data_IF_618129661443
#
_entry.id   IF_618129661443
#
_cell.length_a   1.000
_cell.length_b   1.000
_cell.length_c   1.000
_cell.angle_alpha   90.00
_cell.angle_beta   90.00
_cell.angle_gamma   90.00
#
_symmetry.space_group_name_H-M   'P 1'
#
loop_
_entity.id
_entity.type
_entity.pdbx_description
1 polymer ?
#
# COMPACT_ATOMS: atom_id res chain seq x y z
N UNK A 1 -4.28 -42.04 -0.89
CA UNK A 1 -3.44 -42.72 -0.56
C UNK A 1 -3.72 -42.80 0.80
N UNK A 2 -4.16 -42.02 1.78
CA UNK A 2 -4.60 -41.93 2.94
C UNK A 2 -5.07 -42.95 3.38
N UNK A 3 -6.50 -43.55 2.83
CA UNK A 3 -7.43 -44.59 2.78
C UNK A 3 -6.24 -46.07 2.43
N UNK A 4 -5.59 -45.76 1.25
CA UNK A 4 -4.61 -47.07 1.48
C UNK A 4 -3.58 -47.58 2.20
N UNK A 5 -2.79 -46.55 2.64
CA UNK A 5 -2.24 -46.43 3.86
C UNK A 5 -2.73 -47.26 4.99
N UNK A 6 -4.21 -46.27 5.28
CA UNK A 6 -4.76 -47.05 6.99
C UNK A 6 -5.51 -48.64 6.12
N UNK A 7 -5.95 -48.95 5.42
CA UNK A 7 -6.35 -50.05 5.00
C UNK A 7 -4.69 -51.23 5.31
N UNK A 8 -4.13 -50.59 4.65
CA UNK A 8 -3.01 -51.60 4.75
C UNK A 8 -2.34 -51.71 6.18
N UNK A 9 -1.99 -50.65 7.26
CA UNK A 9 -1.97 -50.89 9.00
C UNK A 9 -2.97 -51.81 9.39
N UNK A 10 -4.16 -51.74 9.26
CA UNK A 10 -5.38 -52.44 9.56
C UNK A 10 -5.27 -53.66 8.86
N UNK A 11 -4.51 -54.18 7.71
CA UNK A 11 -4.27 -55.65 7.54
C UNK A 11 -3.17 -55.98 8.55
N UNK A 12 -2.17 -55.34 8.40
CA UNK A 12 -1.08 -55.59 8.98
C UNK A 12 -1.22 -55.78 10.43
N UNK A 13 -2.25 -55.16 11.41
CA UNK A 13 -2.19 -55.02 12.52
C UNK A 13 -2.82 -56.69 12.81
N UNK A 14 -3.88 -56.93 11.74
CA UNK A 14 -4.77 -58.15 11.47
C UNK A 14 -3.84 -59.42 11.55
N UNK A 15 -2.67 -59.11 10.98
CA UNK A 15 -2.12 -60.39 10.48
C UNK A 15 -0.53 -60.78 11.32
N UNK A 16 -0.11 -59.73 12.37
CA UNK A 16 1.69 -59.51 12.45
C UNK A 16 0.86 -59.29 13.72
N UNK A 17 2.00 -60.09 14.61
CA UNK A 17 2.48 -59.02 16.15
C UNK A 17 2.61 -57.58 16.33
N UNK A 18 2.90 -56.70 17.45
CA UNK A 18 2.69 -55.36 18.02
C UNK A 18 4.22 -55.30 17.20
N UNK A 19 5.34 -56.32 17.80
CA UNK A 19 6.21 -55.64 17.65
C UNK A 19 6.68 -55.33 16.03
N UNK A 20 6.61 -55.84 15.14
CA UNK A 20 6.44 -56.33 13.91
C UNK A 20 5.66 -54.96 12.79
N UNK A 21 4.59 -54.37 13.41
CA UNK A 21 3.59 -53.33 12.72
C UNK A 21 4.35 -52.14 12.42
N UNK A 22 5.14 -51.75 13.37
CA UNK A 22 5.90 -50.28 12.85
C UNK A 22 6.39 -50.85 10.85
N UNK A 23 8.00 -51.32 11.19
CA UNK A 23 8.77 -52.08 10.12
C UNK A 23 8.18 -52.60 9.09
N UNK A 24 7.28 -53.14 9.33
CA UNK A 24 6.10 -54.03 8.55
C UNK A 24 5.40 -53.05 7.44
N UNK A 25 4.83 -51.93 8.27
CA UNK A 25 4.01 -50.94 7.50
C UNK A 25 5.13 -50.39 6.72
N UNK A 26 5.98 -50.04 7.36
CA UNK A 26 6.93 -48.85 6.61
C UNK A 26 7.55 -49.32 5.44
N UNK A 27 8.03 -50.74 5.68
CA UNK A 27 8.60 -51.47 4.27
C UNK A 27 7.51 -51.36 3.13
N UNK A 28 6.67 -51.61 3.61
CA UNK A 28 5.24 -51.89 2.57
C UNK A 28 4.90 -50.82 1.85
N UNK A 29 4.87 -49.61 2.40
CA UNK A 29 4.45 -48.12 2.27
C UNK A 29 5.88 -48.20 1.39
N UNK A 30 6.63 -48.29 1.48
CA UNK A 30 7.85 -47.25 0.90
C UNK A 30 8.14 -47.23 -0.51
N UNK A 31 7.82 -48.07 -1.13
CA UNK A 31 7.35 -47.63 -2.97
C UNK A 31 6.60 -46.93 -3.25
N UNK A 32 5.42 -46.61 -2.53
CA UNK A 32 4.55 -45.92 -2.59
C UNK A 32 4.94 -44.18 -2.24
N UNK A 33 4.92 -44.44 -0.91
CA UNK A 33 6.32 -42.98 -0.68
C UNK A 33 6.94 -42.96 -1.44
N UNK A 34 7.90 -43.31 -2.20
CA UNK A 34 9.15 -42.91 -3.25
C UNK A 34 8.26 -42.44 -4.55
N UNK A 35 7.27 -42.87 -4.25
CA UNK A 35 6.52 -42.14 -6.10
C UNK A 35 5.80 -40.58 -5.71
N UNK A 36 5.35 -40.60 -4.54
CA UNK A 36 4.84 -39.79 -4.16
C UNK A 36 6.05 -38.75 -4.16
N UNK A 37 7.01 -38.65 -3.71
CA UNK A 37 8.19 -38.21 -3.31
C UNK A 37 8.49 -37.57 -4.81
N UNK A 38 8.47 -38.69 -5.38
CA UNK A 38 8.86 -38.38 -7.36
C UNK A 38 8.00 -37.37 -7.91
N UNK A 39 6.31 -37.18 -7.54
CA UNK A 39 5.45 -36.29 -7.75
C UNK A 39 5.54 -34.94 -7.04
N UNK A 40 6.02 -35.06 -6.04
CA UNK A 40 6.17 -33.90 -4.84
C UNK A 40 7.25 -33.34 -5.84
N UNK A 41 8.56 -33.28 -6.30
CA UNK A 41 9.59 -33.08 -6.59
C UNK A 41 9.21 -32.56 -8.19
N UNK A 42 8.34 -33.32 -9.36
CA UNK A 42 8.16 -32.57 -10.05
C UNK A 42 7.07 -31.18 -10.29
N UNK A 43 6.33 -31.36 -9.13
CA UNK A 43 5.28 -30.28 -8.99
C UNK A 43 6.46 -28.57 -8.85
N UNK A 44 7.10 -29.29 -7.86
CA UNK A 44 8.27 -28.61 -7.07
C UNK A 44 9.19 -27.87 -8.28
N UNK A 45 9.46 -28.90 -9.12
CA UNK A 45 10.15 -28.16 -10.23
C UNK A 45 9.46 -27.24 -11.47
N UNK A 46 8.14 -27.41 -11.00
CA UNK A 46 7.25 -26.49 -12.39
C UNK A 46 7.05 -25.50 -11.69
N UNK A 47 6.97 -25.68 -10.13
CA UNK A 47 6.40 -24.19 -9.51
C UNK A 47 7.76 -23.33 -9.21
N UNK A 48 9.15 -23.71 -9.34
CA UNK A 48 10.01 -22.82 -9.33
C UNK A 48 10.13 -22.35 -10.28
N UNK A 49 9.90 -22.99 -11.75
CA UNK A 49 9.84 -22.03 -12.51
C UNK A 49 9.04 -21.36 -13.15
N UNK A 50 7.68 -20.64 -12.21
CA UNK A 50 6.61 -19.98 -12.31
C UNK A 50 6.47 -19.38 -10.94
N UNK A 51 7.15 -19.58 -10.24
CA UNK A 51 7.09 -18.30 -8.58
C UNK A 51 5.49 -17.41 -8.73
N UNK A 52 6.13 -16.57 -9.55
CA UNK A 52 5.31 -15.46 -9.77
C UNK A 52 3.62 -15.76 -10.04
N UNK A 53 3.68 -16.91 -10.83
CA UNK A 53 1.75 -17.18 -10.65
C UNK A 53 1.59 -18.67 -10.20
N UNK A 54 2.42 -19.24 -9.71
CA UNK A 54 2.04 -21.12 -9.16
C UNK A 54 2.71 -21.19 -7.83
N UNK A 55 2.68 -19.82 -7.12
CA UNK A 55 3.45 -20.13 -5.85
C UNK A 55 2.35 -20.76 -4.53
N UNK A 56 1.15 -20.29 -5.22
CA UNK A 56 0.08 -21.16 -4.60
C UNK A 56 -0.02 -22.34 -4.41
N UNK A 57 0.25 -22.90 -5.36
CA UNK A 57 0.20 -24.74 -5.57
C UNK A 57 1.04 -25.24 -4.31
N UNK A 58 2.25 -24.32 -4.17
CA UNK A 58 3.04 -25.01 -2.90
C UNK A 58 2.51 -24.72 -1.83
N UNK A 59 1.50 -23.80 -1.61
CA UNK A 59 0.65 -23.63 -0.47
C UNK A 59 -0.19 -24.48 -0.07
N UNK A 60 -1.03 -24.98 -1.15
CA UNK A 60 -1.89 -25.83 -0.96
C UNK A 60 -1.04 -27.18 -1.01
N UNK A 61 -0.21 -27.85 -1.73
CA UNK A 61 0.27 -29.10 -1.47
C UNK A 61 0.90 -29.26 0.04
N UNK A 62 1.52 -28.20 0.74
CA UNK A 62 1.63 -28.09 2.01
C UNK A 62 0.67 -28.15 2.85
N UNK A 63 -0.74 -27.96 2.98
CA UNK A 63 -1.53 -28.04 3.32
C UNK A 63 -2.03 -29.50 3.22
N UNK A 64 -2.35 -30.01 1.90
CA UNK A 64 -2.77 -31.70 1.76
C UNK A 64 -1.39 -32.29 2.36
N UNK A 65 -0.40 -32.53 1.82
CA UNK A 65 1.00 -33.04 2.74
C UNK A 65 0.67 -33.11 4.46
N UNK A 66 0.51 -31.78 4.90
CA UNK A 66 0.42 -31.65 6.33
C UNK A 66 -0.72 -32.85 6.71
N UNK A 67 -2.22 -32.20 6.38
CA UNK A 67 -3.15 -32.63 6.91
C UNK A 67 -3.05 -34.62 6.54
N UNK A 68 -2.27 -34.86 5.17
CA UNK A 68 -2.09 -36.36 5.13
C UNK A 68 -1.34 -37.11 6.17
N UNK A 69 -0.54 -36.28 6.55
CA UNK A 69 0.72 -36.62 7.38
C UNK A 69 0.39 -36.78 8.98
N UNK A 70 -0.78 -35.71 9.46
CA UNK A 70 -1.57 -36.06 11.25
C UNK A 70 -2.30 -36.72 11.16
N UNK A 71 -3.37 -36.94 10.13
CA UNK A 71 -3.93 -38.29 9.87
C UNK A 71 -3.50 -39.29 9.60
N UNK A 72 -2.85 -39.31 9.09
CA UNK A 72 -1.67 -40.98 9.82
C UNK A 72 -0.99 -41.05 10.81
N UNK A 73 0.03 -40.25 11.05
CA UNK A 73 0.13 -39.89 12.96
C UNK A 73 -0.73 -40.77 13.44
N UNK A 74 -2.08 -39.73 13.83
CA UNK A 74 -3.07 -39.97 14.67
C UNK A 74 -3.34 -41.21 14.75
N UNK A 75 -3.50 -42.22 13.83
CA UNK A 75 -4.15 -43.20 13.35
C UNK A 75 -2.85 -44.14 13.49
N UNK A 76 -1.60 -44.41 12.90
CA UNK A 76 -1.24 -45.61 12.58
C UNK A 76 0.50 -45.00 13.52
N UNK A 77 0.96 -44.41 14.00
CA UNK A 77 2.06 -43.65 14.49
C UNK A 77 3.31 -43.79 13.69
N UNK A 78 2.95 -43.71 12.13
CA UNK A 78 4.27 -44.12 11.38
C UNK A 78 3.80 -42.95 10.31
N UNK A 79 4.98 -43.12 9.68
CA UNK A 79 5.34 -42.13 8.18
C UNK A 79 5.61 -41.20 8.38
N UNK A 80 5.23 -40.35 8.90
CA UNK A 80 5.23 -38.88 9.43
C UNK A 80 6.69 -37.94 9.19
N UNK A 81 8.09 -38.79 9.26
CA UNK A 81 9.51 -38.25 9.30
C UNK A 81 9.23 -38.96 7.29
N UNK A 82 8.87 -39.70 7.18
CA UNK A 82 9.23 -39.94 5.34
C UNK A 82 8.36 -39.22 4.97
N UNK A 83 6.84 -38.64 5.16
CA UNK A 83 6.21 -37.58 4.87
C UNK A 83 6.79 -36.08 4.81
N UNK A 84 7.07 -35.86 5.72
CA UNK A 84 7.85 -34.69 6.28
C UNK A 84 8.88 -34.29 5.15
N UNK A 85 9.68 -35.57 5.06
CA UNK A 85 10.95 -35.48 4.34
C UNK A 85 10.93 -35.13 2.72
N UNK A 86 9.83 -35.75 1.93
CA UNK A 86 9.43 -35.84 1.17
C UNK A 86 8.57 -34.30 0.65
N UNK A 87 7.77 -34.17 1.38
CA UNK A 87 7.24 -32.70 1.54
C UNK A 87 7.99 -31.02 1.89
N UNK A 88 9.42 -31.56 2.53
CA UNK A 88 10.47 -30.54 2.82
C UNK A 88 11.07 -29.53 1.24
N UNK A 89 11.16 -30.37 0.19
CA UNK A 89 11.57 -29.76 -1.10
C UNK A 89 10.41 -28.53 -1.61
N UNK A 90 9.32 -29.08 -1.31
CA UNK A 90 8.30 -27.84 -2.00
C UNK A 90 7.72 -26.71 -0.47
N UNK A 91 8.04 -27.32 0.77
CA UNK A 91 7.83 -25.89 1.62
C UNK A 91 8.74 -25.03 1.62
N UNK A 92 10.05 -25.79 1.47
CA UNK A 92 11.22 -24.64 1.16
C UNK A 92 10.95 -23.94 -0.41
N UNK A 93 10.56 -24.11 -1.59
CA UNK A 93 9.90 -23.34 -2.14
C UNK A 93 9.00 -22.02 -1.71
N UNK A 94 8.25 -22.60 -1.04
CA UNK A 94 7.30 -21.58 -0.52
C UNK A 94 7.46 -20.52 0.54
N UNK A 95 8.63 -21.15 0.97
CA UNK A 95 9.28 -20.10 1.92
C UNK A 95 9.93 -18.64 0.85
N UNK A 96 10.52 -19.44 -0.16
CA UNK A 96 11.50 -19.08 -0.99
C UNK A 96 10.36 -17.41 -1.66
N UNK A 97 9.15 -18.30 -2.13
CA UNK A 97 8.22 -17.18 -2.88
C UNK A 97 7.66 -15.94 -2.54
N UNK A 98 7.93 -15.91 -0.92
CA UNK A 98 7.42 -14.82 -0.18
C UNK A 98 8.19 -13.29 -0.33
N UNK A 99 9.59 -14.03 -0.53
CA UNK A 99 10.60 -12.82 -0.71
C UNK A 99 10.19 -12.11 -2.10
N UNK A 100 10.65 -13.31 -2.87
CA UNK A 100 10.58 -13.61 -4.70
C UNK A 100 9.37 -12.35 -4.87
N UNK A 101 8.46 -12.82 -4.89
CA UNK A 101 7.34 -11.77 -4.78
C UNK A 101 7.23 -10.29 -4.81
N UNK A 102 8.09 -10.23 -3.58
CA UNK A 102 7.93 -8.57 -2.56
C UNK A 102 8.96 -8.44 -4.18
N UNK A 103 10.36 -8.80 -4.55
CA UNK A 103 11.38 -8.46 -5.98
C UNK A 103 10.67 -8.44 -6.78
N UNK A 104 10.23 -9.18 -7.27
CA UNK A 104 9.24 -9.28 -8.52
C UNK A 104 8.98 -8.12 -8.50
N UNK A 105 7.78 -7.62 -7.87
CA UNK A 105 6.90 -6.41 -7.85
C UNK A 105 7.86 -5.17 -8.02
N UNK A 106 9.45 -5.44 -7.07
CA UNK A 106 9.71 -3.95 -7.26
C UNK A 106 10.67 -3.95 -8.74
N UNK A 107 11.23 -5.00 -9.63
CA UNK A 107 11.69 -4.75 -10.49
C UNK A 107 10.70 -4.54 -11.82
N UNK A 108 9.28 -5.21 -11.64
CA UNK A 108 8.47 -4.66 -12.14
C UNK A 108 8.05 -2.89 -12.19
N UNK A 109 7.54 -2.51 -11.07
CA UNK A 109 7.52 -0.80 -11.04
C UNK A 109 9.30 -0.31 -11.48
N UNK A 110 10.34 -0.79 -10.93
CA UNK A 110 11.34 -0.07 -11.60
C UNK A 110 11.44 -0.06 -12.87
N UNK A 111 11.51 -1.25 -13.63
CA UNK A 111 11.21 -1.59 -15.22
C UNK A 111 10.21 -0.53 -16.25
N UNK A 112 9.59 0.27 -15.32
CA UNK A 112 8.69 0.72 -16.28
C UNK A 112 9.22 1.74 -17.31
N UNK A 113 8.70 2.16 -18.00
CA UNK A 113 9.45 3.42 -18.92
C UNK A 113 8.71 4.64 -18.35
N UNK A 114 7.26 4.23 -18.59
CA UNK A 114 6.51 6.12 -17.89
C UNK A 114 5.51 5.99 -17.20
N UNK A 115 4.88 6.49 -16.81
CA UNK A 115 3.96 6.74 -15.79
C UNK A 115 2.75 7.44 -15.95
N UNK A 116 1.59 7.41 -16.32
CA UNK A 116 0.27 8.70 -16.20
C UNK A 116 0.94 9.53 -16.09
N UNK A 117 0.79 10.70 -17.01
CA UNK A 117 1.38 12.09 -16.72
C UNK A 117 0.22 13.03 -15.97
N UNK A 118 -1.18 12.49 -16.01
CA UNK A 118 -2.41 13.12 -15.21
C UNK A 118 -2.28 12.45 -13.66
N UNK A 119 -1.62 11.05 -13.37
CA UNK A 119 -1.49 10.80 -12.45
C UNK A 119 -2.62 9.58 -12.26
N UNK A 120 -3.43 9.29 -13.25
CA UNK A 120 -3.69 7.96 -13.31
C UNK A 120 -3.55 6.61 -12.01
N UNK A 121 -3.95 5.74 -11.99
CA UNK A 121 -3.57 4.85 -11.10
C UNK A 121 -2.99 3.75 -12.06
N UNK A 122 -2.07 2.89 -11.52
CA UNK A 122 -1.68 1.60 -12.58
C UNK A 122 -1.66 0.48 -11.97
N UNK A 123 -2.14 -0.48 -12.80
CA UNK A 123 -2.57 -1.97 -12.39
C UNK A 123 -1.42 -2.76 -11.57
N UNK A 124 -0.58 -2.33 -11.93
CA UNK A 124 0.46 -3.46 -10.26
C UNK A 124 -0.25 -2.89 -9.05
N UNK A 125 -0.60 -1.68 -9.03
CA UNK A 125 -1.36 -1.27 -7.09
C UNK A 125 -2.64 -2.28 -6.82
N UNK A 126 -3.76 -2.72 -7.74
CA UNK A 126 -4.68 -3.99 -7.90
C UNK A 126 -3.53 -4.95 -8.05
N UNK A 127 -2.97 -5.53 -8.43
CA UNK A 127 -2.25 -6.66 -8.93
C UNK A 127 -1.91 -7.17 -7.32
N UNK A 128 -0.76 -6.16 -7.17
CA UNK A 128 -0.13 -6.86 -5.92
C UNK A 128 -1.01 -6.88 -4.39
N UNK A 129 -2.27 -6.10 -4.65
CA UNK A 129 -3.13 -6.36 -3.49
C UNK A 129 -4.02 -7.68 -3.87
N UNK A 130 -4.53 -7.52 -5.16
CA UNK A 130 -5.33 -9.31 -5.40
C UNK A 130 -4.55 -10.36 -4.83
N UNK A 131 -3.22 -9.92 -4.91
CA UNK A 131 -2.49 -11.28 -4.59
C UNK A 131 -2.09 -11.52 -3.28
N UNK A 132 -2.35 -10.31 -2.55
CA UNK A 132 -2.37 -10.43 -0.97
C UNK A 132 -3.77 -11.19 -0.24
N UNK A 133 -4.74 -10.67 -1.53
CA UNK A 133 -6.26 -11.17 -1.07
C UNK A 133 -6.20 -12.59 -1.28
N UNK A 134 -5.16 -13.21 -2.46
CA UNK A 134 -5.75 -14.31 -2.92
C UNK A 134 -4.92 -15.47 -1.47
N UNK A 135 -3.56 -14.71 -1.10
CA UNK A 135 -2.74 -15.39 0.18
C UNK A 135 -3.84 -15.80 0.86
N UNK A 136 -4.94 -14.86 1.72
CA UNK A 136 -5.80 -15.04 2.39
C UNK A 136 -6.47 -16.30 2.78
N UNK A 137 -6.86 -17.02 1.48
CA UNK A 137 -7.24 -18.32 1.13
C UNK A 137 -6.24 -19.25 1.71
N UNK A 138 -5.23 -19.04 1.82
CA UNK A 138 -4.47 -19.72 1.58
C UNK A 138 -3.50 -19.43 3.34
N UNK A 139 -4.27 -19.00 4.14
CA UNK A 139 -3.99 -18.68 5.64
C UNK A 139 -3.20 -19.47 6.33
N UNK A 140 -4.15 -20.44 6.58
CA UNK A 140 -3.64 -21.95 7.19
C UNK A 140 -1.57 -22.60 6.58
N UNK A 141 -1.51 -22.87 5.69
CA UNK A 141 -0.44 -23.01 4.90
C UNK A 141 0.56 -22.19 4.95
N UNK A 142 0.05 -20.61 4.85
CA UNK A 142 1.24 -19.48 4.89
C UNK A 142 1.46 -19.62 6.55
N UNK A 143 0.89 -19.18 7.32
CA UNK A 143 1.15 -19.38 8.75
C UNK A 143 2.06 -20.20 9.29
N UNK A 144 1.85 -21.60 8.48
CA UNK A 144 2.39 -22.52 8.67
C UNK A 144 4.44 -22.47 8.77
N UNK A 145 4.54 -21.60 7.57
CA UNK A 145 5.06 -21.61 6.95
C UNK A 145 6.27 -20.44 6.93
N UNK A 146 5.59 -19.38 7.47
CA UNK A 146 5.86 -17.93 8.06
C UNK A 146 6.40 -17.75 9.77
N UNK A 147 4.95 -18.79 10.27
CA UNK A 147 6.24 -19.29 11.61
C UNK A 147 7.49 -20.20 11.54
N UNK A 148 8.11 -20.76 10.41
CA UNK A 148 9.11 -21.21 10.22
C UNK A 148 10.33 -20.52 9.25
N UNK A 149 9.66 -19.24 9.10
CA UNK A 149 10.58 -18.69 8.28
C UNK A 149 10.95 -17.59 9.03
N UNK A 150 10.13 -16.83 9.96
CA UNK A 150 10.39 -16.03 11.07
C UNK A 150 10.21 -14.86 10.32
N UNK A 151 9.31 -13.66 11.59
CA UNK A 151 9.32 -12.41 11.37
C UNK A 151 10.04 -11.98 10.69
N UNK A 152 9.88 -11.23 9.62
CA UNK A 152 10.95 -10.37 8.62
C UNK A 152 11.90 -11.13 7.84
N UNK A 153 11.75 -12.34 7.76
CA UNK A 153 12.76 -13.72 6.65
C UNK A 153 12.33 -13.56 5.75
N UNK A 154 11.55 -12.87 4.72
CA UNK A 154 10.84 -13.08 3.11
C UNK A 154 12.28 -11.49 2.72
N UNK A 155 12.99 -10.27 3.77
CA UNK A 155 13.58 -9.57 3.14
C UNK A 155 15.18 -9.89 3.42
N UNK A 156 15.32 -10.86 3.29
CA UNK A 156 16.99 -11.48 3.43
C UNK A 156 17.56 -11.81 2.12
N UNK A 157 16.42 -12.18 1.05
CA UNK A 157 16.92 -12.07 -0.32
C UNK A 157 17.29 -10.89 -0.52
N UNK A 158 17.62 -9.50 -0.41
CA UNK A 158 18.32 -8.46 -0.82
C UNK A 158 20.13 -8.74 -0.49
N UNK A 159 20.33 -9.09 0.33
CA UNK A 159 21.84 -9.21 0.75
C UNK A 159 22.35 -10.77 0.72
N UNK A 160 22.56 -11.23 -0.31
CA UNK A 160 23.65 -12.45 -0.65
C UNK A 160 25.40 -11.55 -0.43
N UNK A 161 25.13 -11.35 0.64
CA UNK A 161 26.62 -10.33 0.52
C UNK A 161 27.02 -11.42 2.08
N UNK A 162 27.48 -12.25 1.80
CA UNK A 162 28.66 -13.27 2.46
C UNK A 162 29.07 -13.42 3.93
N UNK A 163 27.40 -14.35 4.56
CA UNK A 163 27.41 -14.02 6.00
C UNK A 163 26.67 -15.21 5.72
N UNK A 164 27.35 -16.53 6.26
CA UNK A 164 27.45 -17.63 7.21
C UNK A 164 26.46 -18.19 7.25
N UNK A 165 26.15 -19.17 7.30
CA UNK A 165 25.26 -19.92 7.59
C UNK A 165 24.78 -20.27 9.10
N UNK A 166 25.67 -19.99 9.86
CA UNK A 166 25.47 -20.36 11.60
C UNK A 166 24.68 -18.83 12.18
N UNK A 167 24.34 -18.49 11.58
CA UNK A 167 23.43 -17.98 12.50
C UNK A 167 22.31 -18.56 13.15
N UNK A 168 22.90 -18.85 14.43
CA UNK A 168 21.61 -19.76 15.53
C UNK A 168 21.13 -18.79 15.62
N UNK A 169 19.39 -18.36 15.19
CA UNK A 169 18.40 -17.94 15.59
C UNK A 169 18.36 -17.40 17.07
N UNK A 170 18.63 -16.05 16.90
CA UNK A 170 18.46 -15.43 18.73
C UNK A 170 16.87 -15.34 19.05
N UNK A 171 17.41 -16.36 19.84
CA UNK A 171 16.36 -16.73 20.89
C UNK A 171 14.62 -15.34 21.23
N UNK A 172 15.13 -14.42 21.03
CA UNK A 172 14.38 -13.45 20.59
C UNK A 172 13.66 -13.41 19.81
N UNK A 173 13.85 -14.03 18.86
CA UNK A 173 12.56 -14.20 17.58
C UNK A 173 12.13 -15.51 17.31
N UNK A 174 11.85 -16.54 18.40
CA UNK A 174 11.14 -17.09 19.50
C UNK A 174 10.20 -16.73 20.80
N UNK A 175 9.30 -15.64 19.76
CA UNK A 175 7.93 -15.14 20.66
C UNK A 175 6.99 -16.31 20.37
N UNK A 176 7.02 -16.88 21.58
CA UNK A 176 6.02 -18.60 21.90
C UNK A 176 4.81 -17.75 22.07
N UNK A 177 4.07 -17.04 21.35
CA UNK A 177 3.33 -16.34 21.23
C UNK A 177 2.83 -15.63 19.56
N UNK A 178 3.52 -15.42 18.86
CA UNK A 178 3.28 -15.00 17.48
C UNK A 178 2.15 -15.59 16.65
N UNK A 179 0.73 -15.26 16.66
CA UNK A 179 -0.10 -16.24 15.32
C UNK A 179 0.94 -16.12 14.24
N UNK A 180 0.78 -17.02 13.47
CA UNK A 180 1.33 -16.89 11.89
C UNK A 180 0.55 -15.69 11.43
N UNK A 181 -0.87 -15.59 11.50
CA UNK A 181 -1.66 -14.60 11.34
C UNK A 181 -0.94 -13.42 11.30
N UNK A 182 -0.41 -12.90 12.91
CA UNK A 182 0.00 -11.72 12.89
C UNK A 182 1.50 -11.60 11.78
N UNK A 183 2.16 -12.74 11.91
CA UNK A 183 3.30 -12.84 10.83
C UNK A 183 3.03 -12.08 9.75
N UNK A 184 1.57 -12.91 9.05
CA UNK A 184 1.08 -12.06 7.90
C UNK A 184 0.57 -11.06 7.52
N UNK A 185 0.36 -10.43 8.85
CA UNK A 185 -0.11 -9.08 8.79
C UNK A 185 1.06 -8.28 8.57
N UNK A 186 2.40 -8.69 9.26
CA UNK A 186 3.48 -7.69 9.27
C UNK A 186 4.05 -8.27 7.65
N UNK A 187 4.17 -9.27 6.92
CA UNK A 187 4.48 -9.11 5.52
C UNK A 187 3.31 -8.40 5.08
N UNK A 188 2.00 -8.17 5.02
CA UNK A 188 0.94 -7.42 4.24
C UNK A 188 1.62 -6.41 4.07
N UNK A 189 1.69 -5.51 5.35
CA UNK A 189 2.19 -4.05 5.93
C UNK A 189 3.82 -3.75 5.23
N UNK A 190 4.42 -4.91 5.06
CA UNK A 190 5.56 -4.51 4.58
C UNK A 190 5.42 -4.51 2.94
N UNK A 191 4.45 -5.24 2.31
CA UNK A 191 4.30 -5.47 0.86
C UNK A 191 3.45 -4.42 0.65
N UNK A 192 3.06 -3.52 1.28
CA UNK A 192 2.35 -2.27 0.89
C UNK A 192 3.37 -1.06 1.28
N UNK A 193 4.16 -1.30 1.97
CA UNK A 193 5.24 0.10 2.29
C UNK A 193 6.46 -0.02 1.24
N UNK A 194 6.83 -1.52 0.63
CA UNK A 194 7.43 -1.51 -0.52
C UNK A 194 6.68 -0.66 -1.98
N UNK A 195 5.99 -1.35 -2.08
CA UNK A 195 4.71 -1.00 -3.67
C UNK A 195 4.86 0.53 -3.19
N UNK A 196 4.37 1.18 -2.30
CA UNK A 196 4.48 2.67 -1.77
C UNK A 196 5.57 3.78 -2.16
N UNK A 197 6.90 2.98 -1.23
CA UNK A 197 8.34 3.19 -1.47
C UNK A 197 8.68 3.54 -2.97
N UNK A 198 8.64 2.31 -3.61
CA UNK A 198 9.20 1.47 -5.16
C UNK A 198 8.00 3.03 -5.87
N UNK A 199 7.00 3.06 -5.77
CA UNK A 199 5.93 3.89 -6.73
C UNK A 199 6.45 5.26 -6.61
N UNK A 200 6.52 5.83 -5.10
CA UNK A 200 7.30 7.38 -4.94
C UNK A 200 8.55 7.42 -5.67
N UNK A 201 9.21 6.26 -5.77
CA UNK A 201 10.97 6.69 -6.25
C UNK A 201 10.89 6.74 -7.90
N UNK A 202 9.66 5.81 -8.46
CA UNK A 202 9.48 5.76 -9.72
C UNK A 202 8.94 7.32 -10.37
N UNK A 203 8.05 7.60 -9.27
CA UNK A 203 6.90 8.64 -9.82
C UNK A 203 7.78 10.38 -9.95
N UNK A 204 8.75 10.18 -8.71
CA UNK A 204 10.01 11.37 -8.51
C UNK A 204 10.68 11.57 -10.32
N UNK A 205 10.89 10.11 -10.29
CA UNK A 205 12.11 10.28 -11.86
C UNK A 205 11.49 10.42 -12.98
N UNK A 206 9.95 10.15 -13.34
CA UNK A 206 9.24 9.71 -14.26
C UNK A 206 8.48 11.35 -14.55
N UNK A 207 7.74 11.60 -13.29
CA UNK A 207 6.73 12.37 -13.58
C UNK A 207 7.07 13.52 -13.55
N UNK A 208 7.24 14.63 -14.91
CA UNK A 208 7.46 16.22 -15.22
C UNK A 208 6.65 17.07 -14.80
N UNK A 209 5.29 16.61 -14.76
CA UNK A 209 4.46 17.62 -13.96
C UNK A 209 3.93 17.84 -12.24
N UNK A 210 5.53 18.14 -11.94
CA UNK A 210 6.09 18.48 -10.63
C UNK A 210 5.24 18.02 -9.35
N UNK A 211 5.32 18.01 -8.39
CA UNK A 211 4.46 17.59 -7.06
C UNK A 211 2.97 17.38 -7.10
N UNK A 212 2.19 18.55 -7.55
CA UNK A 212 1.13 18.11 -7.33
C UNK A 212 0.68 16.66 -8.01
N UNK A 213 0.82 16.04 -9.27
CA UNK A 213 0.70 15.16 -9.94
C UNK A 213 1.25 13.69 -9.75
N UNK A 214 2.57 14.02 -8.38
CA UNK A 214 2.86 12.17 -7.87
C UNK A 214 2.35 12.55 -6.62
N UNK A 215 1.70 13.82 -6.17
CA UNK A 215 0.50 13.55 -4.85
C UNK A 215 -0.98 12.90 -5.51
N UNK A 216 -1.37 13.28 -6.92
CA UNK A 216 -2.21 12.52 -7.33
C UNK A 216 -1.84 10.90 -7.31
N UNK A 217 -1.13 10.91 -8.01
CA UNK A 217 -0.97 9.14 -8.32
C UNK A 217 -0.41 8.47 -6.76
N UNK A 218 -0.09 9.32 -5.63
CA UNK A 218 0.07 8.76 -4.57
C UNK A 218 -1.27 8.24 -3.96
N UNK A 219 -2.01 9.11 -3.85
CA UNK A 219 -3.06 9.33 -3.27
C UNK A 219 -4.24 8.57 -3.63
N UNK A 220 -4.49 8.48 -5.07
CA UNK A 220 -4.98 7.29 -6.18
C UNK A 220 -4.45 5.92 -5.62
N UNK A 221 -3.48 5.40 -5.44
CA UNK A 221 -2.78 4.33 -4.65
C UNK A 221 -3.27 4.28 -3.63
N UNK A 222 -3.47 5.11 -2.44
CA UNK A 222 -3.52 5.05 -1.04
C UNK A 222 -4.65 4.31 -1.04
N UNK A 223 -6.01 4.96 -1.87
CA UNK A 223 -7.10 4.76 -1.70
C UNK A 223 -8.05 3.05 -2.21
N UNK A 224 -7.07 3.19 -3.64
CA UNK A 224 -7.26 1.86 -4.20
C UNK A 224 -6.57 0.94 -2.95
N UNK A 225 -5.19 0.83 -2.72
CA UNK A 225 -5.00 0.18 -1.60
C UNK A 225 -5.88 -0.43 -0.10
N UNK A 226 -6.42 1.15 0.59
CA UNK A 226 -7.22 1.06 1.66
C UNK A 226 -8.69 -0.14 1.34
N UNK A 227 -9.30 0.72 -0.15
CA UNK A 227 -10.55 0.00 -0.78
C UNK A 227 -10.56 -1.77 -0.56
N UNK A 228 -9.29 -1.94 -1.37
CA UNK A 228 -9.53 -3.31 -1.13
C UNK A 228 -8.43 -4.44 -0.28
N UNK A 229 -7.98 -3.49 0.79
CA UNK A 229 -8.24 -3.89 2.37
C UNK A 229 -9.30 -4.16 2.52
N UNK A 230 -10.43 -3.07 3.24
CA UNK A 230 -11.50 -2.69 3.37
C UNK A 230 -12.41 -3.77 3.39
N UNK A 231 -12.49 -3.79 1.89
CA UNK A 231 -13.74 -5.07 0.78
C UNK A 231 -13.14 -6.43 0.83
N UNK A 232 -12.33 -6.95 1.63
CA UNK A 232 -11.71 -8.07 1.48
C UNK A 232 -11.57 -8.46 3.08
N UNK A 233 -11.27 -9.95 3.42
CA UNK A 233 -10.84 -10.89 4.23
C UNK A 233 -9.47 -10.31 4.49
N UNK A 234 -8.91 -9.64 4.33
CA UNK A 234 -7.58 -8.69 4.82
C UNK A 234 -7.78 -7.73 5.72
N UNK A 235 -9.13 -7.15 5.83
CA UNK A 235 -9.67 -5.98 6.81
C UNK A 235 -9.33 -6.84 8.16
N UNK A 236 -9.86 -7.82 9.20
CA UNK A 236 -9.43 -8.34 9.91
C UNK A 236 -8.06 -8.57 10.54
N UNK A 237 -7.77 -8.69 9.70
CA UNK A 237 -6.38 -8.72 9.75
C UNK A 237 -4.90 -7.53 9.85
N UNK A 238 -5.43 -6.50 9.16
CA UNK A 238 -4.86 -5.41 8.94
C UNK A 238 -5.82 -4.22 9.71
N UNK A 239 -6.86 -4.65 10.52
CA UNK A 239 -7.23 -3.57 11.27
C UNK A 239 -6.44 -2.40 12.02
N UNK A 240 -5.72 -3.49 12.97
CA UNK A 240 -5.02 -2.43 13.90
C UNK A 240 -3.84 -1.66 13.32
N UNK A 241 -3.41 -1.79 11.73
CA UNK A 241 -1.90 -1.43 10.86
C UNK A 241 -2.66 -0.32 9.70
N UNK A 242 -3.97 -0.34 10.01
CA UNK A 242 -4.28 0.89 8.51
C UNK A 242 -3.34 2.00 8.67
N UNK A 243 -2.89 2.65 9.93
CA UNK A 243 -2.33 3.66 10.01
C UNK A 243 -0.50 4.16 9.07
N UNK A 244 -0.78 2.74 9.18
CA UNK A 244 0.68 3.39 7.77
C UNK A 244 0.42 3.89 6.40
N UNK A 245 -1.13 3.58 6.20
CA UNK A 245 -1.30 4.05 4.87
C UNK A 245 -2.24 5.45 5.08
N UNK A 246 -2.06 6.30 6.55
CA UNK A 246 -2.47 7.52 6.81
C UNK A 246 -1.01 8.43 6.87
N UNK A 247 -0.05 7.73 6.86
CA UNK A 247 1.29 8.51 6.29
C UNK A 247 1.37 9.00 4.68
N UNK A 248 1.18 7.75 3.95
CA UNK A 248 1.33 8.07 2.43
C UNK A 248 0.27 8.67 2.17
N UNK A 249 -1.02 8.95 2.57
CA UNK A 249 -2.53 9.93 3.06
C UNK A 249 -1.46 11.46 3.14
N UNK A 250 -1.09 11.59 3.93
CA UNK A 250 -0.72 12.97 4.53
C UNK A 250 0.61 13.67 3.46
N UNK A 251 1.35 12.31 3.00
CA UNK A 251 2.38 12.59 2.29
C UNK A 251 2.21 12.97 0.99
N UNK A 252 0.96 12.49 0.30
CA UNK A 252 0.23 12.87 -1.20
C UNK A 252 -0.18 14.09 -1.12
N UNK A 253 -1.19 14.67 0.14
CA UNK A 253 -1.91 15.44 0.25
C UNK A 253 -0.50 16.45 0.51
N UNK A 254 0.11 16.53 1.28
CA UNK A 254 1.27 17.42 1.15
C UNK A 254 2.01 18.00 -0.16
N UNK A 255 2.17 17.10 -0.82
CA UNK A 255 2.64 17.61 -2.08
C UNK A 255 1.82 17.87 -3.02
N UNK A 256 0.91 17.67 -3.18
CA UNK A 256 -0.48 18.22 -3.61
C UNK A 256 -1.12 19.89 -3.57
N UNK A 257 -0.74 19.97 -1.81
CA UNK A 257 -1.03 21.07 -1.61
C UNK A 257 -0.31 22.23 -1.60
N UNK A 258 0.93 21.54 -1.83
CA UNK A 258 2.11 23.00 -1.86
C UNK A 258 1.89 24.20 -3.16
N UNK A 259 1.29 23.40 -4.18
CA UNK A 259 1.09 24.75 -4.40
C UNK A 259 -0.31 25.86 -4.03
N UNK A 260 -1.13 24.94 -3.75
CA UNK A 260 -2.17 26.03 -3.30
C UNK A 260 -1.88 26.94 -1.94
N UNK A 261 -0.68 26.64 -1.17
CA UNK A 261 -0.05 27.70 -0.18
C UNK A 261 0.87 28.13 -1.05
N UNK A 262 1.91 28.27 -2.08
CA UNK A 262 2.19 29.26 -3.24
C UNK A 262 1.32 30.28 -3.33
N UNK A 263 -0.30 29.62 -3.74
CA UNK A 263 -0.93 30.71 -3.97
C UNK A 263 -1.75 31.54 -3.39
N UNK A 264 -1.46 30.70 -2.02
CA UNK A 264 -2.21 31.44 -0.39
C UNK A 264 -0.87 32.55 -0.06
N UNK A 265 -0.04 32.74 -0.60
CA UNK A 265 1.06 33.64 -0.23
C UNK A 265 0.38 35.38 -1.21
N UNK A 266 0.12 35.00 -1.97
CA UNK A 266 -0.24 36.62 -2.35
C UNK A 266 -1.58 36.92 -1.60
N UNK A 267 -2.33 36.32 -0.66
CA UNK A 267 -3.33 36.74 0.10
C UNK A 267 -2.88 37.31 1.38
N UNK A 268 -1.62 36.86 1.88
CA UNK A 268 -1.29 37.31 3.17
C UNK A 268 -1.27 38.80 2.58
N UNK A 269 -1.17 39.77 4.53
CA UNK A 269 -1.54 40.81 4.35
C UNK A 269 -0.50 41.16 4.89
N UNK A 270 0.75 42.28 3.93
CA UNK A 270 1.64 42.60 4.34
C UNK A 270 1.98 44.29 4.93
N UNK A 271 0.38 44.45 4.22
CA UNK A 271 0.88 46.09 4.81
C UNK A 271 -0.10 46.25 6.18
N UNK A 272 1.24 47.05 6.57
CA UNK A 272 1.31 47.26 8.85
C UNK A 272 0.55 48.65 8.11
N UNK A 273 -0.47 48.11 8.48
CA UNK A 273 -1.57 49.95 8.91
C UNK A 273 -0.70 50.46 10.09
N UNK A 274 0.15 51.13 9.34
CA UNK A 274 0.50 52.17 10.72
C UNK A 274 0.16 52.68 11.86
N UNK A 275 0.60 52.43 12.90
CA UNK A 275 -0.11 53.57 13.89
C UNK A 275 -1.82 53.55 14.58
N UNK A 276 -2.55 52.82 13.92
CA UNK A 276 -3.98 52.59 14.12
C UNK A 276 -4.35 50.93 14.89
N UNK A 277 -4.30 50.76 15.77
CA UNK A 277 -5.35 49.39 16.51
C UNK A 277 -6.70 49.54 16.07
N UNK A 278 -6.69 48.60 14.69
CA UNK A 278 -8.75 48.50 14.70
C UNK A 278 -9.23 48.47 15.84
N UNK A 279 -10.22 48.83 16.28
CA UNK A 279 -11.36 49.21 16.90
C UNK A 279 -12.20 47.71 16.36
N UNK A 280 -12.79 46.68 17.18
CA UNK A 280 -13.39 45.46 16.80
C UNK A 280 -14.47 46.09 16.02
N UNK A 281 -14.38 46.19 14.89
CA UNK A 281 -15.60 46.36 13.51
C UNK A 281 -15.07 46.07 12.05
N UNK A 282 -15.93 45.52 11.53
CA UNK A 282 -15.35 45.29 10.15
C UNK A 282 -15.55 47.11 9.77
N UNK A 283 -14.18 46.93 9.26
CA UNK A 283 -13.95 48.60 8.38
C UNK A 283 -14.10 48.24 6.81
N UNK A 284 -14.98 49.13 6.14
CA UNK A 284 -15.12 48.80 5.29
C UNK A 284 -13.97 49.42 3.99
N UNK A 285 -13.68 48.27 3.10
CA UNK A 285 -13.07 48.52 2.09
C UNK A 285 -12.99 49.51 1.61
N UNK A 286 -14.12 50.16 1.06
CA UNK A 286 -13.40 52.34 0.89
C UNK A 286 -13.06 52.87 1.97
N UNK A 287 -13.06 52.64 3.17
CA UNK A 287 -12.61 53.19 3.99
C UNK A 287 -11.39 53.18 4.63
N UNK A 288 -10.52 51.91 4.42
CA UNK A 288 -9.24 51.01 4.07
C UNK A 288 -8.23 52.22 3.42
N UNK A 289 -9.41 51.79 1.90
CA UNK A 289 -8.63 52.75 1.07
C UNK A 289 -7.89 54.10 0.77
N UNK A 290 -8.82 54.49 1.80
CA UNK A 290 -8.60 56.05 1.85
C UNK A 290 -7.88 56.56 2.50
N UNK A 291 -7.11 55.59 3.48
CA UNK A 291 -5.54 55.81 4.23
C UNK A 291 -4.75 54.66 3.36
N UNK A 292 -4.40 53.73 2.37
CA UNK A 292 -3.86 53.70 1.77
C UNK A 292 -2.91 54.79 0.81
N UNK A 293 -1.40 54.60 0.54
CA UNK A 293 -1.09 55.51 -0.40
C UNK A 293 -1.23 54.55 -1.80
N UNK A 294 -0.84 55.59 -3.38
CA UNK A 294 -0.95 55.39 -4.83
C UNK A 294 -0.33 54.10 -4.27
N UNK A 295 0.86 53.75 -4.27
CA UNK A 295 1.71 52.94 -3.75
C UNK A 295 1.12 51.59 -3.35
N UNK A 296 0.73 51.43 -2.26
CA UNK A 296 0.00 50.32 -1.79
C UNK A 296 -1.53 49.69 -2.50
N UNK A 297 -2.15 50.87 -3.40
CA UNK A 297 -3.54 50.72 -3.62
C UNK A 297 -3.20 49.68 -5.35
N UNK A 298 -1.51 49.87 -5.92
CA UNK A 298 -1.26 49.67 -6.68
C UNK A 298 -0.61 47.85 -6.39
N UNK A 299 -0.13 48.16 -5.28
CA UNK A 299 0.33 46.77 -4.88
C UNK A 299 -0.79 45.61 -4.52
N UNK A 300 -2.12 46.28 -4.05
CA UNK A 300 -3.10 45.68 -3.82
C UNK A 300 -3.62 44.90 -5.11
N UNK A 301 -3.32 45.70 -6.07
CA UNK A 301 -4.02 45.49 -7.40
C UNK A 301 -3.03 44.37 -8.25
N UNK A 302 -1.76 44.10 -7.86
CA UNK A 302 -1.11 43.37 -8.24
C UNK A 302 -0.96 42.01 -7.59
N UNK A 303 -1.67 42.09 -6.43
CA UNK A 303 -1.44 40.83 -5.71
C UNK A 303 -2.84 40.20 -6.37
N UNK A 304 -3.95 40.71 -6.29
CA UNK A 304 -5.15 40.03 -7.00
C UNK A 304 -5.06 39.63 -8.32
N UNK A 305 -3.91 40.41 -9.11
CA UNK A 305 -3.68 40.10 -10.34
C UNK A 305 -2.83 38.62 -10.05
N UNK A 306 -2.01 38.37 -9.68
CA UNK A 306 -1.32 37.09 -9.14
C UNK A 306 -1.80 36.21 -8.89
N UNK A 307 -2.50 36.79 -8.01
CA UNK A 307 -3.69 35.33 -6.78
C UNK A 307 -4.00 34.96 -8.32
N UNK A 308 -5.03 35.85 -9.07
CA UNK A 308 -5.98 34.81 -9.90
C UNK A 308 -5.07 34.22 -11.00
N UNK A 309 -4.14 34.92 -11.34
CA UNK A 309 -3.08 33.96 -12.47
C UNK A 309 -2.85 32.76 -12.02
N UNK A 310 -2.15 32.97 -10.86
CA UNK A 310 -1.77 31.53 -10.14
C UNK A 310 -3.34 30.51 -9.60
N UNK A 311 -4.27 30.97 -9.39
CA UNK A 311 -5.26 30.24 -8.94
C UNK A 311 -5.77 29.90 -10.18
N UNK A 312 -5.95 30.30 -11.59
CA UNK A 312 -6.71 30.10 -12.51
C UNK A 312 -5.80 28.67 -12.72
N UNK A 313 -4.66 29.25 -12.94
CA UNK A 313 -3.69 28.15 -13.67
C UNK A 313 -3.67 26.63 -12.42
N UNK A 314 -3.96 26.98 -11.45
CA UNK A 314 -3.95 26.04 -9.98
C UNK A 314 -5.37 24.85 -10.45
N UNK A 315 -6.51 25.86 -10.67
CA UNK A 315 -7.51 25.23 -10.98
C UNK A 315 -7.78 24.17 -12.43
N UNK A 316 -7.05 24.67 -13.35
CA UNK A 316 -6.94 24.51 -14.80
C UNK A 316 -6.32 22.86 -14.61
N UNK A 317 -4.73 22.78 -13.79
CA UNK A 317 -4.17 21.74 -13.79
C UNK A 317 -4.64 20.45 -12.68
N UNK A 318 -5.46 21.54 -11.57
CA UNK A 318 -6.38 20.06 -11.56
C UNK A 318 -7.54 19.57 -11.98
N UNK A 319 -8.04 20.35 -12.61
CA UNK A 319 -9.28 19.28 -13.88
C UNK A 319 -8.44 18.51 -15.03
N UNK A 320 -7.16 18.86 -15.07
CA UNK A 320 -6.65 17.90 -16.02
C UNK A 320 -6.30 16.63 -15.07
N UNK A 321 -6.16 16.41 -13.75
CA UNK A 321 -5.63 15.25 -12.98
C UNK A 321 -6.54 14.42 -12.79
N UNK A 322 -6.54 12.39 -13.61
CA UNK A 322 -7.40 11.97 -13.01
C UNK A 322 -7.10 11.41 -11.44
N UNK A 323 -8.24 11.01 -10.97
CA UNK A 323 -8.30 11.16 -9.29
C UNK A 323 -9.57 10.10 -9.04
N UNK A 324 -9.32 9.51 -8.14
CA UNK A 324 -10.26 8.98 -8.05
C UNK A 324 -11.48 9.70 -6.97
N UNK A 325 -12.11 9.01 -6.76
CA UNK A 325 -13.43 9.97 -6.31
C UNK A 325 -13.82 10.58 -4.44
N UNK A 326 -12.88 10.11 -4.14
CA UNK A 326 -12.39 10.06 -2.56
C UNK A 326 -10.89 11.01 -2.68
N UNK A 327 -10.61 10.86 -3.84
CA UNK A 327 -9.09 11.91 -3.71
C UNK A 327 -9.46 13.36 -4.07
N UNK A 328 -10.84 13.22 -5.13
CA UNK A 328 -11.15 14.54 -5.83
C UNK A 328 -11.63 15.05 -5.03
N UNK A 329 -12.90 14.76 -3.79
CA UNK A 329 -13.16 14.91 -2.60
C UNK A 329 -12.47 15.64 -1.28
N UNK A 330 -11.06 15.09 -0.80
CA UNK A 330 -10.57 14.93 -0.14
C UNK A 330 -9.66 16.47 -0.57
N UNK A 331 -9.34 16.60 -1.93
CA UNK A 331 -8.07 17.91 -2.18
C UNK A 331 -8.96 18.97 -2.46
N UNK A 332 -10.34 19.04 -3.16
CA UNK A 332 -11.27 19.72 -3.51
C UNK A 332 -11.81 20.41 -2.18
N UNK A 333 -12.12 19.64 -0.81
CA UNK A 333 -12.34 20.09 -0.16
C UNK A 333 -11.04 20.70 1.08
N UNK A 334 -9.93 20.48 0.66
CA UNK A 334 -8.01 20.92 1.13
C UNK A 334 -8.23 22.69 0.65
N UNK A 335 -8.37 22.57 -0.99
CA UNK A 335 -7.99 23.68 -1.45
C UNK A 335 -9.33 24.61 -0.71
N UNK A 336 -10.02 24.23 -0.81
CA UNK A 336 -11.30 25.46 -0.37
C UNK A 336 -11.35 25.88 0.78
N UNK A 337 -11.02 24.68 1.65
CA UNK A 337 -10.38 25.39 3.32
C UNK A 337 -9.36 26.38 3.40
N UNK A 338 -8.20 25.96 2.88
CA UNK A 338 -7.20 27.19 2.51
C UNK A 338 -7.04 28.24 1.93
N UNK A 339 -7.94 28.11 1.14
CA UNK A 339 -7.93 29.17 -0.16
C UNK A 339 -9.09 30.46 0.30
N UNK A 340 -10.49 29.72 0.08
CA UNK A 340 -11.58 30.62 0.15
C UNK A 340 -11.67 31.55 2.02
N UNK A 341 -11.19 31.03 2.92
CA UNK A 341 -11.36 32.41 3.88
C UNK A 341 -10.52 33.27 4.04
N UNK A 342 -8.91 32.86 3.66
CA UNK A 342 -8.35 33.76 3.15
C UNK A 342 -8.61 35.18 1.82
N UNK A 343 -9.24 34.19 0.96
CA UNK A 343 -9.64 35.26 -0.42
C UNK A 343 -10.82 36.06 0.38
N UNK A 344 -11.74 35.39 0.93
CA UNK A 344 -12.72 36.12 1.65
C UNK A 344 -12.74 37.66 2.45
N UNK A 345 -11.55 37.02 3.44
CA UNK A 345 -11.15 38.18 4.11
C UNK A 345 -9.92 38.91 3.20
N UNK A 346 -9.45 39.00 2.61
CA UNK A 346 -8.53 39.65 1.33
C UNK A 346 -9.56 40.35 0.44
N UNK A 347 -10.75 40.08 -0.21
CA UNK A 347 -11.72 40.50 -0.78
C UNK A 347 -12.36 41.88 0.17
N UNK A 348 -12.86 41.33 1.27
CA UNK A 348 -13.99 41.92 1.94
C UNK A 348 -12.80 43.63 2.72
N UNK A 349 -11.72 43.59 2.34
CA UNK A 349 -10.33 44.55 2.88
C UNK A 349 -10.66 45.54 1.20
N UNK A 350 -10.31 45.31 0.71
CA UNK A 350 -9.85 45.67 -0.87
C UNK A 350 -10.42 45.45 -2.31
N UNK A 351 -11.66 44.80 -2.25
CA UNK A 351 -12.22 44.98 -3.59
C UNK A 351 -12.88 46.04 -4.23
N UNK A 352 -12.92 47.35 -3.60
CA UNK A 352 -13.53 48.63 -3.81
C UNK A 352 -11.56 49.17 -4.38
N UNK A 353 -10.36 48.20 -4.88
CA UNK A 353 -9.44 48.95 -5.25
C UNK A 353 -9.27 49.17 -6.85
N UNK A 354 -10.01 48.21 -7.08
CA UNK A 354 -10.59 48.28 -8.55
C UNK A 354 -11.81 49.54 -9.10
N UNK A 355 -12.83 49.36 -8.29
CA UNK A 355 -13.74 50.61 -8.74
C UNK A 355 -14.89 50.10 -9.71
N UNK A 356 -15.14 48.52 -9.18
CA UNK A 356 -15.69 47.67 -9.71
C UNK A 356 -15.75 47.49 -11.33
N UNK A 357 -14.20 47.62 -11.60
CA UNK A 357 -14.21 47.84 -13.03
C UNK A 357 -13.78 46.16 -13.74
N UNK A 358 -13.37 45.02 -12.35
CA UNK A 358 -13.15 43.86 -12.86
C UNK A 358 -12.02 43.61 -13.38
N UNK A 359 -10.95 44.41 -13.68
CA UNK A 359 -9.68 44.63 -14.54
C UNK A 359 -8.89 43.86 -13.28
N UNK A 360 -8.75 43.84 -11.89
CA UNK A 360 -7.74 43.41 -11.57
C UNK A 360 -8.73 42.25 -10.36
N UNK A 361 -9.83 42.61 -9.79
CA UNK A 361 -10.54 42.00 -9.18
C UNK A 361 -11.57 40.94 -9.85
N UNK A 362 -10.95 39.92 -10.14
CA UNK A 362 -11.69 39.08 -11.17
C UNK A 362 -12.95 38.08 -10.42
N UNK A 363 -12.83 38.02 -9.41
CA UNK A 363 -13.67 36.88 -8.48
C UNK A 363 -14.62 37.80 -7.31
N UNK A 364 -15.60 37.76 -7.27
CA UNK A 364 -16.48 37.91 -6.07
C UNK A 364 -16.88 37.06 -5.15
N UNK A 365 -17.13 36.89 -3.52
CA UNK A 365 -17.01 35.56 -2.93
C UNK A 365 -18.12 34.66 -3.55
N UNK A 366 -19.03 35.25 -3.94
CA UNK A 366 -20.29 34.11 -5.00
C UNK A 366 -19.29 33.04 -6.19
N UNK A 367 -18.72 33.92 -6.78
CA UNK A 367 -17.97 33.51 -8.07
C UNK A 367 -17.10 32.66 -7.34
N UNK A 368 -15.55 33.32 -6.65
CA UNK A 368 -14.86 31.59 -6.21
C UNK A 368 -15.19 30.89 -6.03
N UNK A 369 -16.64 31.48 -4.64
CA UNK A 369 -17.08 29.98 -4.15
C UNK A 369 -17.49 29.10 -5.49
N UNK A 370 -18.15 29.28 -6.17
CA UNK A 370 -18.95 28.78 -7.71
C UNK A 370 -17.17 27.62 -8.14
N UNK A 371 -16.44 28.52 -8.17
CA UNK A 371 -15.47 27.79 -8.78
C UNK A 371 -14.95 26.81 -7.82
N UNK A 372 -14.41 26.99 -6.50
CA UNK A 372 -14.04 25.82 -5.78
C UNK A 372 -15.11 24.46 -5.78
N UNK A 373 -16.75 25.07 -6.12
CA UNK A 373 -17.75 23.82 -5.97
C UNK A 373 -17.32 23.17 -7.60
N UNK A 374 -16.54 23.48 -8.50
CA UNK A 374 -16.09 22.76 -9.83
C UNK A 374 -15.28 22.05 -9.58
N UNK A 375 -14.69 21.63 -8.22
CA UNK A 375 -12.92 21.14 -8.29
C UNK A 375 -13.88 19.69 -7.29
N UNK A 376 -15.08 19.54 -6.72
CA UNK A 376 -15.65 18.14 -6.43
C UNK A 376 -15.90 17.33 -7.81
#
# INVERSE_FOLDING_TARGET
MEGLFLAEYDNICSIFTREDWGPLFQATCQAAMAELARTLRELNSHIKGHLNTDCYLAYEITEIMSGLSSNLETRTGELKSSLAAALRPVRETAKVSLGELLDDTRRRITAMQALPQDGAPIPIVSETMQRLQTMVEFLRPISSIMFSLGDGGWKSNAATDGRSTDAIPSLASFDIGADGKEIFSHYCSDTVDMLMTSLDQKARLVLKGGRAVIGVFLANSVVIIERMIRDSDLAPLLEGRMGMLDQWRKKATGMYTMDCKEVSTHLFDVIHTSKQRPTSGQADSASILKGLSSRDKDNIKGKFQAFNASFDEMVSRHKTYNMEREVRQIFARDIQQMLEPLYNRFWDRYHEVDKGKGKHVKYDKAGIAAVFATLY
#
